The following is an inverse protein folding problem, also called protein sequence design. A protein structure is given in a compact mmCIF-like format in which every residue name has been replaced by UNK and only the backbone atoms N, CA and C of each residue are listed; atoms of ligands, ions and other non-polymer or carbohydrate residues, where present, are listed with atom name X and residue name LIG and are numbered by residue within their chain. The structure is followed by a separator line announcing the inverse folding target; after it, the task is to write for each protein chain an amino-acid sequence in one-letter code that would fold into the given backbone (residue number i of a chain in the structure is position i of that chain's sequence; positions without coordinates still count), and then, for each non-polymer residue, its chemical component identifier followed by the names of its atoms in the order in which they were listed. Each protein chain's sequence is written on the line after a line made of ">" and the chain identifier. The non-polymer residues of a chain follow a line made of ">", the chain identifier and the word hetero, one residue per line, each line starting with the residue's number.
data_IF_255186588384
#
_entry.id   IF_255186588384
#
_cell.length_a   1.000
_cell.length_b   1.000
_cell.length_c   1.000
_cell.angle_alpha   90.00
_cell.angle_beta   90.00
_cell.angle_gamma   90.00
#
_symmetry.space_group_name_H-M   'P 1'
#
loop_
_entity.id
_entity.type
_entity.pdbx_description
1 polymer ?
#
# COMPACT_ATOMS: atom_id res chain seq x y z
N UNK A 1 -8.11 -15.89 8.52
CA UNK A 1 -6.93 -14.30 8.76
C UNK A 1 -6.29 -14.31 8.08
N UNK A 2 -4.74 -14.86 7.26
CA UNK A 2 -4.43 -14.32 6.10
C UNK A 2 -5.14 -14.32 4.39
N UNK A 3 -6.67 -15.57 4.84
CA UNK A 3 -6.94 -15.53 3.37
C UNK A 3 -7.99 -14.51 3.06
N UNK A 4 -8.69 -13.57 4.32
CA UNK A 4 -10.03 -12.84 3.60
C UNK A 4 -9.07 -11.85 3.29
N UNK A 5 -7.85 -10.98 4.26
CA UNK A 5 -7.23 -9.97 3.88
C UNK A 5 -6.63 -9.73 2.72
N UNK A 6 -6.05 -10.97 2.13
CA UNK A 6 -5.54 -11.16 0.62
C UNK A 6 -6.53 -11.23 -0.26
N UNK A 7 -7.31 -12.23 0.50
CA UNK A 7 -8.87 -12.08 -1.13
C UNK A 7 -9.31 -10.95 -1.32
N UNK A 8 -9.25 -9.56 -0.03
CA UNK A 8 -9.90 -8.41 -0.14
C UNK A 8 -8.94 -7.55 -0.89
N UNK A 9 -7.90 -8.02 -1.38
CA UNK A 9 -7.06 -7.44 -1.94
C UNK A 9 -6.71 -7.87 -3.64
N UNK A 10 -7.29 -9.12 -3.36
CA UNK A 10 -7.17 -9.98 -4.77
C UNK A 10 -8.57 -9.35 -5.54
N UNK A 11 -9.67 -9.37 -4.68
CA UNK A 11 -10.84 -8.90 -5.30
C UNK A 11 -10.77 -7.63 -5.69
N UNK A 12 -10.25 -6.72 -5.27
CA UNK A 12 -10.15 -5.23 -5.02
C UNK A 12 -9.71 -5.20 -6.33
N UNK A 13 -8.50 -5.77 -6.55
CA UNK A 13 -7.99 -5.76 -7.87
C UNK A 13 -8.35 -6.69 -9.35
N UNK A 14 -9.51 -7.63 -8.95
CA UNK A 14 -10.42 -7.94 -10.19
C UNK A 14 -11.59 -7.55 -10.75
N UNK A 15 -11.64 -6.14 -10.00
CA UNK A 15 -12.69 -4.98 -10.11
C UNK A 15 -14.29 -5.51 -9.91
N UNK A 16 -13.88 -6.20 -8.55
CA UNK A 16 -15.38 -6.80 -7.93
C UNK A 16 -15.45 -5.71 -6.82
N UNK A 17 -15.71 -4.43 -6.68
CA UNK A 17 -16.16 -3.51 -5.76
C UNK A 17 -16.35 -3.74 -4.91
N UNK A 18 -17.62 -4.12 -5.11
CA UNK A 18 -19.03 -4.37 -3.93
C UNK A 18 -18.48 -5.61 -3.26
N UNK A 19 -17.70 -7.23 -3.51
CA UNK A 19 -17.09 -8.28 -3.19
C UNK A 19 -15.95 -8.11 -2.10
N UNK A 20 -15.43 -6.48 -3.16
CA UNK A 20 -13.98 -5.94 -1.96
C UNK A 20 -14.37 -6.06 -0.83
N UNK A 21 -15.84 -4.62 -0.45
CA UNK A 21 -15.59 -3.75 0.19
C UNK A 21 -16.62 -5.36 1.69
N UNK A 22 -17.31 -5.69 0.61
CA UNK A 22 -17.76 -6.95 2.24
C UNK A 22 -16.45 -7.56 2.58
N UNK A 23 -16.19 -8.11 1.63
CA UNK A 23 -14.53 -8.76 2.77
C UNK A 23 -14.16 -7.92 3.58
N UNK A 24 -13.54 -6.76 2.67
CA UNK A 24 -12.86 -5.60 3.93
C UNK A 24 -14.02 -5.28 5.22
N UNK A 25 -15.13 -5.48 5.44
CA UNK A 25 -15.96 -5.33 6.63
C UNK A 25 -15.76 -6.80 7.29
N UNK A 26 -15.95 -7.50 6.73
CA UNK A 26 -15.84 -9.27 7.54
C UNK A 26 -14.11 -9.26 7.78
N UNK A 27 -13.23 -8.68 7.11
CA UNK A 27 -11.97 -8.63 7.87
C UNK A 27 -11.61 -7.82 9.26
N UNK A 28 -12.29 -6.67 9.05
CA UNK A 28 -12.31 -5.89 10.16
C UNK A 28 -13.16 -6.19 11.40
N UNK A 29 -13.84 -6.84 10.95
CA UNK A 29 -15.09 -7.59 12.03
C UNK A 29 -14.14 -8.91 12.77
N UNK A 30 -13.32 -9.15 11.81
CA UNK A 30 -13.01 -10.54 12.60
C UNK A 30 -11.59 -10.26 13.42
N UNK A 31 -10.84 -9.20 13.02
CA UNK A 31 -9.66 -8.46 14.02
C UNK A 31 -10.16 -8.23 15.13
N UNK A 32 -11.27 -7.13 15.54
CA UNK A 32 -11.96 -6.41 16.25
C UNK A 32 -12.12 -7.31 17.60
N UNK A 33 -12.62 -8.64 17.19
CA UNK A 33 -12.97 -9.62 18.13
C UNK A 33 -11.76 -10.46 18.52
N UNK A 34 -10.37 -10.36 17.88
CA UNK A 34 -9.38 -11.27 18.28
C UNK A 34 -9.02 -10.75 19.87
N UNK A 35 -8.77 -11.47 21.01
CA UNK A 35 -8.34 -11.15 21.83
C UNK A 35 -6.64 -10.11 21.56
N UNK A 36 -5.95 -9.71 22.80
CA UNK A 36 -4.76 -8.62 22.24
C UNK A 36 -3.83 -9.53 21.89
N UNK A 37 -3.61 -10.21 22.62
CA UNK A 37 -2.64 -11.19 22.76
C UNK A 37 -2.29 -12.00 21.34
N UNK A 38 -3.92 -12.04 20.71
CA UNK A 38 -3.51 -13.07 19.06
C UNK A 38 -3.38 -12.00 18.14
N UNK A 39 -3.77 -10.43 18.15
CA UNK A 39 -3.09 -9.45 17.66
C UNK A 39 -1.53 -8.58 17.69
N UNK A 40 -1.24 -9.62 18.15
CA UNK A 40 0.44 -9.21 18.49
C UNK A 40 1.37 -10.06 16.98
N UNK A 41 1.92 -9.38 16.31
CA UNK A 41 2.84 -9.74 15.11
C UNK A 41 4.00 -10.81 15.95
N UNK A 42 3.52 -12.31 16.01
CA UNK A 42 4.53 -13.11 16.13
C UNK A 42 4.78 -14.12 14.67
N UNK A 43 5.72 -14.34 14.83
CA UNK A 43 6.19 -15.32 13.74
C UNK A 43 4.97 -16.11 13.05
N UNK A 44 4.39 -16.95 13.57
CA UNK A 44 3.04 -17.59 13.56
C UNK A 44 2.03 -17.07 13.37
N UNK A 45 1.57 -15.67 13.47
CA UNK A 45 0.51 -14.60 13.59
C UNK A 45 0.21 -13.84 12.67
N UNK A 46 -0.64 -14.01 11.90
CA UNK A 46 -1.08 -12.53 11.21
C UNK A 46 -1.76 -11.28 12.37
N UNK A 47 -0.41 -10.56 12.65
CA UNK A 47 -0.55 -9.66 13.25
C UNK A 47 -1.16 -7.92 12.98
N UNK A 48 -2.01 -7.20 14.06
CA UNK A 48 -2.36 -6.28 13.55
C UNK A 48 -1.71 -5.31 12.03
N UNK A 49 -0.44 -5.09 12.75
CA UNK A 49 0.29 -4.25 11.79
C UNK A 49 0.04 -5.18 9.94
N UNK A 50 0.29 -6.59 9.74
CA UNK A 50 -0.29 -6.78 8.73
C UNK A 50 -1.36 -6.52 8.47
N UNK A 51 -2.36 -6.86 9.20
CA UNK A 51 -3.64 -6.20 8.59
C UNK A 51 -4.33 -4.87 8.06
N UNK A 52 -3.82 -4.05 8.91
CA UNK A 52 -3.62 -2.77 8.34
C UNK A 52 -3.03 -2.22 7.05
N UNK A 53 -1.83 -2.81 6.46
CA UNK A 53 -0.95 -2.73 5.64
C UNK A 53 -1.93 -3.50 4.48
N UNK A 54 -2.71 -4.63 4.39
CA UNK A 54 -3.56 -5.11 3.30
C UNK A 54 -4.89 -4.50 3.26
N UNK A 55 -5.53 -4.17 4.44
CA UNK A 55 -6.34 -3.19 4.11
C UNK A 55 -6.41 -2.00 3.33
N UNK A 56 -5.67 -1.21 3.65
CA UNK A 56 -4.68 -0.17 3.05
C UNK A 56 -4.50 -0.25 1.64
N UNK A 57 -4.10 -0.77 1.00
CA UNK A 57 -3.93 -1.73 -0.09
C UNK A 57 -5.12 -1.39 -1.07
N UNK A 58 -6.39 -1.88 -0.43
CA UNK A 58 -7.79 -2.40 -0.85
C UNK A 58 -8.48 -1.38 -1.16
N UNK A 59 -8.15 -0.63 0.43
CA UNK A 59 -9.10 0.98 -0.39
C UNK A 59 -8.24 1.94 -1.15
N UNK A 60 -7.08 2.03 -1.52
CA UNK A 60 -6.47 2.61 -2.07
C UNK A 60 -6.99 2.15 -3.55
N UNK A 61 -6.81 0.73 -3.74
CA UNK A 61 -7.38 0.23 -5.36
C UNK A 61 -8.76 0.75 -5.50
N UNK A 62 -9.75 0.69 -4.19
CA UNK A 62 -10.71 1.15 -4.57
C UNK A 62 -11.02 2.74 -4.34
N UNK A 63 -10.14 3.96 -4.54
CA UNK A 63 -10.05 5.34 -4.11
C UNK A 63 -10.75 5.60 -3.35
N UNK A 64 -10.63 4.32 -2.08
CA UNK A 64 -11.03 5.18 -0.70
C UNK A 64 -9.77 5.52 -0.01
N UNK A 65 -9.37 6.94 -0.24
CA UNK A 65 -8.26 7.50 0.19
C UNK A 65 -7.80 8.02 1.69
N UNK A 66 -9.04 7.83 2.13
CA UNK A 66 -9.26 8.18 3.59
C UNK A 66 -9.30 7.06 4.25
N UNK A 67 -9.77 5.99 4.09
CA UNK A 67 -9.85 4.70 5.10
C UNK A 67 -8.43 3.98 4.63
N UNK A 68 -7.79 4.45 3.52
CA UNK A 68 -6.40 4.00 3.16
C UNK A 68 -5.28 4.55 4.10
N UNK A 69 -5.60 6.12 4.25
CA UNK A 69 -4.69 6.51 5.10
C UNK A 69 -4.70 6.38 6.61
N UNK A 70 -5.89 6.10 6.81
CA UNK A 70 -6.26 5.23 8.59
C UNK A 70 -5.46 4.09 8.61
N UNK A 71 -5.45 3.58 7.34
CA UNK A 71 -4.70 1.89 7.60
C UNK A 71 -2.92 2.12 7.47
N UNK A 72 -2.63 3.05 6.78
CA UNK A 72 -1.56 3.35 6.55
C UNK A 72 -0.90 3.77 7.37
N UNK A 73 -1.28 4.78 8.60
CA UNK A 73 -0.93 5.25 9.89
C UNK A 73 -0.81 4.34 10.99
N UNK A 74 -1.72 3.42 10.94
CA UNK A 74 -2.25 2.40 11.59
C UNK A 74 -0.68 1.73 11.95
N UNK A 75 -0.63 0.42 10.62
CA UNK A 75 0.57 -0.08 10.18
C UNK A 75 2.31 0.39 10.49
N UNK A 76 1.76 2.46 10.06
CA UNK A 76 3.05 2.96 10.56
C UNK A 76 3.54 2.57 12.24
N UNK A 77 2.38 3.04 12.64
CA UNK A 77 2.34 3.17 14.25
C UNK A 77 3.14 1.74 14.84
N UNK A 78 2.71 0.09 14.09
CA UNK A 78 3.27 -0.37 14.74
C UNK A 78 4.12 -1.05 13.72
N UNK A 79 4.63 -0.62 12.93
CA UNK A 79 5.85 -1.19 12.05
C UNK A 79 7.33 -0.56 13.03
N UNK A 80 8.16 -1.49 13.55
CA UNK A 80 9.67 -0.84 14.11
C UNK A 80 10.27 0.42 13.39
N UNK A 81 10.85 1.36 13.80
CA UNK A 81 11.43 2.01 12.77
C UNK A 81 12.58 1.58 12.00
N UNK A 82 13.28 0.61 12.45
CA UNK A 82 14.41 -0.08 11.70
C UNK A 82 13.61 -0.89 10.30
N UNK A 83 12.50 -1.06 10.40
CA UNK A 83 11.87 -1.47 9.51
C UNK A 83 11.57 -0.98 8.17
N UNK A 84 12.65 -0.74 6.95
CA UNK A 84 12.58 0.02 6.26
C UNK A 84 11.93 -0.09 5.11
N UNK A 85 12.15 -1.56 4.61
CA UNK A 85 11.07 -2.10 3.48
C UNK A 85 9.89 -1.99 3.92
N UNK A 86 8.83 -2.55 5.15
CA UNK A 86 7.51 -2.28 5.33
C UNK A 86 7.39 -0.49 5.32
N UNK A 87 8.18 0.09 6.24
CA UNK A 87 8.06 1.70 6.08
C UNK A 87 7.83 2.42 4.24
N UNK A 88 9.04 1.81 3.60
CA UNK A 88 8.49 2.30 2.37
C UNK A 88 7.37 1.73 1.48
N UNK A 89 7.11 0.27 1.99
CA UNK A 89 5.64 0.08 1.22
C UNK A 89 4.78 1.08 1.34
N UNK A 90 4.49 1.47 2.69
CA UNK A 90 3.47 2.36 3.37
C UNK A 90 4.01 4.00 2.68
N UNK A 91 4.62 4.32 2.54
CA UNK A 91 5.28 5.57 1.75
C UNK A 91 4.76 5.56 0.23
N UNK A 92 5.02 4.68 -0.13
CA UNK A 92 4.75 4.56 -1.84
C UNK A 92 3.45 4.59 -1.70
N UNK A 93 2.22 3.53 -0.82
CA UNK A 93 0.97 4.01 -0.64
C UNK A 93 0.44 4.48 -0.23
N UNK A 94 1.05 5.84 0.64
CA UNK A 94 0.08 7.32 0.70
C UNK A 94 0.59 8.52 -0.74
N UNK A 95 1.90 7.87 -1.15
CA UNK A 95 1.59 8.54 -2.73
C UNK A 95 0.54 8.10 -3.62
N UNK A 96 0.20 6.85 -3.81
CA UNK A 96 -1.07 6.36 -4.32
C UNK A 96 -1.89 7.18 -4.41
N UNK A 97 -2.45 7.46 -3.33
CA UNK A 97 -3.22 7.58 -2.18
C UNK A 97 -3.92 8.87 -2.77
N UNK A 98 -1.95 10.10 -2.55
CA UNK A 98 -2.38 11.43 -3.44
C UNK A 98 -2.18 11.45 -4.69
N UNK A 99 -1.94 10.33 -6.24
CA UNK A 99 -2.27 10.42 -7.14
C UNK A 99 -4.04 10.13 -7.20
N UNK A 100 -4.47 9.54 -6.69
CA UNK A 100 -5.92 9.49 -6.56
C UNK A 100 -6.61 10.88 -5.97
N UNK A 101 -6.03 11.43 -5.16
CA UNK A 101 -6.62 12.79 -5.14
C UNK A 101 -6.20 14.03 -6.08
N UNK A 102 -5.62 13.23 -7.16
CA UNK A 102 -5.18 14.40 -7.88
C UNK A 102 -3.38 14.89 -7.95
N UNK A 103 -2.95 14.19 -6.65
CA UNK A 103 -1.68 14.78 -6.47
C UNK A 103 -0.70 14.45 -7.43
N UNK A 104 -0.30 14.07 -8.54
CA UNK A 104 0.07 12.76 -9.46
C UNK A 104 1.62 13.69 -9.48
N UNK A 105 2.02 14.27 -9.73
CA UNK A 105 3.10 15.13 -9.55
C UNK A 105 4.32 14.54 -8.22
N UNK A 106 3.17 15.41 -7.35
CA UNK A 106 3.55 14.96 -5.72
C UNK A 106 3.86 13.34 -5.87
N UNK A 107 3.11 12.59 -5.88
CA UNK A 107 2.86 11.16 -5.82
C UNK A 107 4.25 10.49 -6.26
N UNK A 108 4.77 10.74 -7.66
CA UNK A 108 5.76 10.45 -8.38
C UNK A 108 6.93 11.46 -7.35
N UNK A 109 7.18 12.20 -7.02
CA UNK A 109 8.36 12.95 -6.29
C UNK A 109 8.27 11.44 -4.77
N UNK A 110 7.30 12.25 -4.33
CA UNK A 110 7.63 10.88 -2.91
C UNK A 110 7.87 9.38 -3.50
N UNK A 111 7.55 9.02 -4.55
CA UNK A 111 7.95 7.52 -4.55
C UNK A 111 9.26 7.22 -4.87
N UNK A 112 9.63 8.36 -5.59
CA UNK A 112 10.99 8.57 -6.04
C UNK A 112 12.49 8.31 -4.63
N UNK A 113 11.75 9.00 -4.16
CA UNK A 113 11.95 9.88 -2.73
C UNK A 113 12.24 8.81 -1.77
N UNK A 114 11.28 7.71 -1.51
CA UNK A 114 10.91 6.70 -0.91
C UNK A 114 11.85 5.62 -1.35
N UNK A 115 11.75 4.95 -2.87
CA UNK A 115 12.98 3.95 -3.07
C UNK A 115 14.14 4.33 -3.37
N UNK A 116 14.38 5.62 -3.60
CA UNK A 116 15.68 5.89 -3.30
C UNK A 116 16.52 5.87 -2.19
N UNK A 117 15.74 6.26 -0.95
CA UNK A 117 15.86 5.62 0.45
C UNK A 117 16.33 4.63 0.67
N UNK A 118 16.08 3.62 0.01
CA UNK A 118 16.14 2.10 0.64
C UNK A 118 17.48 1.77 -0.31
N UNK A 119 18.08 1.18 0.55
CA UNK A 119 19.77 0.18 0.18
C UNK A 119 19.41 -0.68 -1.46
N UNK A 120 20.12 -0.83 -2.34
CA UNK A 120 19.72 -1.19 -3.73
C UNK A 120 19.08 -2.75 -3.74
N UNK A 121 19.70 -3.36 -2.89
CA UNK A 121 19.30 -4.79 -2.34
C UNK A 121 17.41 -5.08 -2.12
N UNK A 122 17.05 -3.98 -1.74
CA UNK A 122 15.62 -3.90 -0.73
C UNK A 122 14.88 -2.91 -1.99
N UNK A 123 15.11 -2.43 -3.22
CA UNK A 123 14.61 -2.08 -3.63
C UNK A 123 13.86 -2.53 -5.18
N UNK A 124 13.67 -3.89 -4.51
CA UNK A 124 13.46 -5.10 -5.83
C UNK A 124 12.13 -6.01 -5.52
N UNK A 125 11.75 -6.73 -6.09
CA UNK A 125 10.44 -7.68 -5.26
C UNK A 125 9.32 -6.50 -5.39
N UNK A 126 8.22 -6.28 -3.75
CA UNK A 126 7.31 -6.25 -3.75
C UNK A 126 7.55 -4.53 -3.63
N UNK A 127 8.53 -3.99 -3.79
CA UNK A 127 8.53 -2.86 -3.50
C UNK A 127 8.76 -2.21 -5.06
N UNK A 128 9.46 -2.34 -5.65
CA UNK A 128 9.58 -2.26 -7.28
C UNK A 128 7.65 -2.90 -7.36
N UNK A 129 7.56 -3.79 -7.67
CA UNK A 129 6.12 -3.96 -8.33
C UNK A 129 4.89 -2.66 -7.43
N UNK A 130 4.70 -2.38 -6.29
CA UNK A 130 4.09 -0.89 -5.84
C UNK A 130 4.32 0.29 -6.37
N UNK A 131 5.80 0.32 -6.88
CA UNK A 131 6.18 1.58 -7.62
C UNK A 131 5.92 1.68 -9.48
N UNK A 132 5.78 0.18 -9.50
CA UNK A 132 5.40 0.18 -10.82
C UNK A 132 3.76 0.12 -10.99
N UNK A 133 3.21 -0.37 -10.06
CA UNK A 133 1.54 -0.55 -10.23
C UNK A 133 1.16 1.43 -10.34
N UNK A 134 1.99 2.36 -9.02
CA UNK A 134 1.29 3.54 -9.57
C UNK A 134 1.62 4.45 -10.57
N UNK A 135 3.28 3.53 -11.09
CA UNK A 135 3.33 4.45 -13.14
C UNK A 135 2.58 4.03 -13.40
N UNK A 136 1.81 2.74 -13.77
CA UNK A 136 1.15 2.38 -14.60
C UNK A 136 -0.36 2.93 -14.53
N UNK A 137 -0.68 3.39 -13.35
CA UNK A 137 -2.19 4.10 -13.04
C UNK A 137 -2.15 5.48 -13.47
N UNK A 138 -1.15 6.35 -13.84
CA UNK A 138 -0.66 7.64 -14.42
C UNK A 138 -1.20 7.53 -16.07
N UNK A 139 -2.28 8.60 -15.82
CA UNK A 139 -2.90 9.07 -17.36
C UNK A 139 -1.59 9.50 -17.61
N UNK A 140 -1.92 9.16 -19.62
CA UNK A 140 -1.15 9.69 -20.46
C UNK A 140 -0.66 10.91 -20.63
N UNK A 141 -1.73 12.01 -19.98
CA UNK A 141 -1.17 13.29 -20.17
C UNK A 141 -0.20 13.78 -18.85
N UNK A 142 -0.26 13.08 -18.39
CA UNK A 142 0.49 13.19 -16.90
C UNK A 142 2.28 12.64 -17.39
N UNK A 143 2.24 11.97 -18.48
CA UNK A 143 3.65 11.37 -18.44
C UNK A 143 5.00 11.97 -19.22
N UNK A 144 4.37 13.13 -19.16
CA UNK A 144 5.28 14.50 -19.71
C UNK A 144 6.09 15.17 -18.58
N UNK A 145 5.23 15.10 -17.61
CA UNK A 145 5.96 15.68 -16.42
C UNK A 145 7.47 15.34 -16.13
N UNK A 146 7.79 16.45 -15.26
CA UNK A 146 9.68 15.72 -15.02
C UNK A 146 9.05 14.57 -14.09
N UNK A 147 8.37 15.04 -12.96
CA UNK A 147 8.57 13.96 -11.91
C UNK A 147 8.51 12.43 -12.17
N UNK A 148 7.15 12.52 -13.57
CA UNK A 148 6.99 11.08 -13.98
C UNK A 148 7.81 10.70 -14.87
N UNK A 149 8.47 11.03 -15.02
CA UNK A 149 9.72 10.65 -16.17
C UNK A 149 10.69 10.01 -15.43
N UNK A 150 11.26 10.65 -13.79
CA UNK A 150 12.20 10.34 -13.22
C UNK A 150 11.24 9.20 -12.47
N UNK A 151 10.16 9.03 -12.18
CA UNK A 151 9.77 7.89 -11.66
C UNK A 151 10.11 6.78 -12.61
N UNK A 152 9.21 6.75 -13.69
CA UNK A 152 9.63 5.66 -14.99
C UNK A 152 11.43 5.59 -14.73
N UNK A 153 12.06 6.21 -15.16
CA UNK A 153 13.70 5.74 -14.63
C UNK A 153 13.71 4.72 -13.84
N UNK A 154 13.35 5.30 -12.75
CA UNK A 154 13.94 4.85 -11.74
C UNK A 154 12.84 2.99 -11.31
N UNK A 155 12.13 3.16 -11.81
CA UNK A 155 11.06 1.72 -12.19
C UNK A 155 11.16 0.68 -12.94
N UNK A 156 11.72 1.25 -14.46
CA UNK A 156 11.90 0.76 -15.51
C UNK A 156 13.81 0.40 -16.01
N UNK A 157 14.57 1.15 -14.87
CA UNK A 157 15.63 0.45 -15.08
C UNK A 157 15.53 -0.56 -13.99
#
# INVERSE_FOLDING_TARGET
>A
MLAAAVASRTLALNHEPEQARAALTAADAFMSRLPEADRSDTWLTYGEQKHHVHLSRAFTALGDTRRAREGQQRALELSAPTSSMTRTLLNIGTAACSHHDGGTEQASRRTVDALTALPVDFRTGPVRRRALDLFEAIPAQHQREQAVRELRDVVTG
#
